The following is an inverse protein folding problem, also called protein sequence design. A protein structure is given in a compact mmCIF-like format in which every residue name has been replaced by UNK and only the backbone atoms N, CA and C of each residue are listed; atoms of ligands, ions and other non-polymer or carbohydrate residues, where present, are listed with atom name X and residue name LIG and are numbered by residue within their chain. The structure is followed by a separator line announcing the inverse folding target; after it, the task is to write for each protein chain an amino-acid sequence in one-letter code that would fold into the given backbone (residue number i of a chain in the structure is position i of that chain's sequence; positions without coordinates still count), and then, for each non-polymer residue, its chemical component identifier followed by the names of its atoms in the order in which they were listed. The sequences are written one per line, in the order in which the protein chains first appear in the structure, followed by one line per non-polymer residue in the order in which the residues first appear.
data_IF_645853697277
#
_entry.id   IF_645853697277
#
_cell.length_a   1.000
_cell.length_b   1.000
_cell.length_c   1.000
_cell.angle_alpha   90.00
_cell.angle_beta   90.00
_cell.angle_gamma   90.00
#
_symmetry.space_group_name_H-M   'P 1'
#
loop_
_entity.id
_entity.type
_entity.pdbx_description
1 polymer ?
#
# COMPACT_ATOMS: atom_id res chain seq x y z
N UNK A 1 16.33 -6.90 -14.81
CA UNK A 1 15.01 -6.28 -14.07
C UNK A 1 14.89 -5.43 -15.25
N UNK A 2 15.64 -4.87 -16.66
CA UNK A 2 14.09 -4.41 -17.29
C UNK A 2 13.46 -4.75 -18.09
N UNK A 3 13.28 -6.18 -18.33
CA UNK A 3 11.64 -6.88 -18.35
C UNK A 3 10.72 -6.64 -17.53
N UNK A 4 11.21 -6.85 -16.26
CA UNK A 4 10.41 -6.73 -14.92
C UNK A 4 9.62 -5.25 -15.11
N UNK A 5 10.43 -4.00 -15.21
CA UNK A 5 10.33 -2.72 -14.86
C UNK A 5 9.27 -2.81 -16.97
N UNK A 6 9.54 -3.15 -17.92
CA UNK A 6 8.97 -3.33 -18.78
C UNK A 6 7.58 -3.79 -18.96
N UNK A 7 7.28 -4.76 -17.97
CA UNK A 7 5.92 -5.65 -17.64
C UNK A 7 5.41 -4.80 -17.01
N UNK A 8 5.58 -4.20 -15.65
CA UNK A 8 4.87 -3.12 -15.44
C UNK A 8 4.38 -1.82 -15.56
N UNK A 9 5.28 -1.50 -16.86
CA UNK A 9 5.18 -0.82 -18.11
C UNK A 9 3.83 -0.76 -18.52
N UNK A 10 3.84 -1.93 -18.94
CA UNK A 10 3.23 -2.29 -20.37
C UNK A 10 1.37 -3.16 -19.04
N UNK A 11 1.78 -3.46 -18.44
CA UNK A 11 0.30 -3.74 -17.06
C UNK A 11 -0.73 -3.09 -17.07
N UNK A 12 -2.04 -3.36 -17.26
CA UNK A 12 -3.25 -2.60 -17.53
C UNK A 12 -4.25 -3.56 -16.59
N UNK A 13 -4.83 -3.08 -15.74
CA UNK A 13 -6.03 -3.81 -14.86
C UNK A 13 -7.72 -3.68 -16.09
N UNK A 14 -8.29 -4.84 -15.99
CA UNK A 14 -9.41 -4.59 -16.85
C UNK A 14 -10.09 -3.22 -17.02
N UNK A 15 -10.17 -2.90 -16.04
CA UNK A 15 -11.01 -1.77 -16.23
C UNK A 15 -10.11 -0.11 -16.82
N UNK A 16 -8.94 -0.34 -17.37
CA UNK A 16 -8.55 0.20 -18.37
C UNK A 16 -8.59 0.16 -19.63
N UNK A 17 -9.54 -1.47 -20.08
CA UNK A 17 -10.12 -0.99 -21.77
C UNK A 17 -11.56 -0.39 -22.24
N UNK A 18 -11.51 0.44 -22.86
CA UNK A 18 -12.57 1.11 -23.20
C UNK A 18 -13.59 0.80 -23.16
N UNK A 19 -13.82 -0.31 -23.40
CA UNK A 19 -15.57 -1.27 -23.18
C UNK A 19 -15.60 -1.19 -21.58
N UNK A 20 -15.22 -1.61 -20.43
CA UNK A 20 -15.44 -1.68 -19.31
C UNK A 20 -15.18 -0.19 -19.23
N UNK A 21 -14.81 0.25 -19.16
CA UNK A 21 -14.50 2.23 -18.75
C UNK A 21 -16.03 2.52 -18.88
N UNK A 22 -16.58 2.17 -20.27
CA UNK A 22 -17.68 2.40 -20.51
C UNK A 22 -19.36 1.78 -19.80
N UNK A 23 -18.93 0.28 -19.89
CA UNK A 23 -19.52 -0.23 -19.11
C UNK A 23 -19.82 0.11 -17.24
N UNK A 24 -18.48 0.51 -16.83
CA UNK A 24 -18.83 0.51 -15.74
C UNK A 24 -19.19 1.72 -15.36
N UNK A 25 -18.98 3.23 -16.48
CA UNK A 25 -19.47 4.47 -16.30
C UNK A 25 -20.77 4.33 -16.37
N UNK A 26 -21.55 3.57 -17.17
CA UNK A 26 -22.71 3.38 -18.19
C UNK A 26 -24.14 2.19 -17.33
N UNK A 27 -23.61 1.26 -16.89
CA UNK A 27 -24.75 0.73 -15.93
C UNK A 27 -24.25 0.00 -14.71
N UNK A 28 -22.85 0.28 -14.13
CA UNK A 28 -22.45 -0.54 -13.10
C UNK A 28 -22.38 0.41 -11.93
N UNK A 29 -23.12 1.36 -11.44
CA UNK A 29 -23.42 2.30 -10.32
C UNK A 29 -23.17 1.73 -9.24
N UNK A 30 -22.97 0.42 -8.73
CA UNK A 30 -22.74 -0.47 -8.18
C UNK A 30 -21.03 -0.86 -7.33
N UNK A 31 -20.54 -0.15 -8.20
CA UNK A 31 -19.31 -0.22 -7.91
C UNK A 31 -18.49 1.39 -8.36
N UNK A 32 -18.40 1.63 -6.80
CA UNK A 32 -17.99 3.05 -6.49
C UNK A 32 -16.48 3.72 -7.35
N UNK A 33 -15.71 3.85 -7.80
CA UNK A 33 -14.47 4.14 -8.24
C UNK A 33 -14.30 4.56 -9.82
N UNK A 34 -13.29 5.45 -10.62
CA UNK A 34 -13.18 5.78 -11.22
C UNK A 34 -12.30 5.16 -11.98
N UNK A 35 -13.08 4.50 -13.26
CA UNK A 35 -12.14 3.25 -13.66
C UNK A 35 -10.95 4.16 -15.12
N UNK A 36 -10.80 5.52 -15.04
CA UNK A 36 -9.43 5.96 -15.43
C UNK A 36 -8.56 5.65 -14.06
N UNK A 37 -8.60 5.92 -13.26
CA UNK A 37 -7.91 5.65 -12.22
C UNK A 37 -7.66 3.86 -12.09
N UNK A 38 -6.68 3.57 -12.65
CA UNK A 38 -6.25 1.99 -12.23
C UNK A 38 -4.43 1.46 -11.98
N UNK A 39 -4.41 1.00 -11.28
CA UNK A 39 -3.16 -0.02 -11.01
C UNK A 39 -3.03 -0.88 -11.64
N UNK A 40 -2.28 -2.08 -10.92
CA UNK A 40 -1.89 -3.74 -10.84
C UNK A 40 -3.03 -4.30 -10.69
N UNK A 41 -2.98 -5.64 -11.23
CA UNK A 41 -4.22 -6.95 -10.45
C UNK A 41 -3.35 -8.03 -10.24
N UNK A 42 -3.62 -8.55 -8.92
CA UNK A 42 -2.78 -10.19 -8.69
C UNK A 42 -3.03 -11.01 -10.10
N UNK A 43 -3.81 -11.05 -10.96
CA UNK A 43 -3.89 -12.27 -12.26
C UNK A 43 -4.52 -11.25 -13.44
N UNK A 44 -3.11 -11.67 -14.64
CA UNK A 44 -3.67 -10.73 -15.86
C UNK A 44 -5.10 -10.64 -16.14
N UNK A 45 -5.36 -9.21 -16.54
CA UNK A 45 -6.78 -9.58 -16.79
C UNK A 45 -7.80 -9.29 -16.12
N UNK A 46 -7.65 -9.43 -14.96
CA UNK A 46 -8.56 -8.94 -14.00
C UNK A 46 -8.53 -7.12 -13.18
N UNK A 47 -9.53 -7.06 -12.69
CA UNK A 47 -9.44 -5.54 -12.21
C UNK A 47 -8.31 -5.23 -10.99
N UNK A 48 -7.99 -3.73 -10.93
CA UNK A 48 -7.16 -3.82 -10.17
C UNK A 48 -7.06 -3.82 -8.39
N UNK A 49 -6.29 -3.69 -8.17
CA UNK A 49 -6.11 -4.48 -6.37
C UNK A 49 -5.06 -3.37 -5.57
N UNK A 50 -5.66 -3.54 -4.42
CA UNK A 50 -4.73 -2.28 -3.95
C UNK A 50 -3.18 -2.59 -3.52
N UNK A 51 -3.10 -4.48 -3.15
CA UNK A 51 -1.72 -4.61 -2.61
C UNK A 51 -0.49 -4.69 -3.94
N UNK A 52 -1.43 -5.26 -4.86
CA UNK A 52 -0.37 -5.46 -6.15
C UNK A 52 -0.15 -4.06 -6.88
N UNK A 53 -0.99 -2.82 -6.80
CA UNK A 53 -0.76 -1.92 -7.10
C UNK A 53 0.50 -1.16 -6.15
N UNK A 54 0.27 -1.22 -4.77
CA UNK A 54 1.14 -0.75 -4.16
C UNK A 54 2.94 -1.00 -4.24
N UNK A 55 2.93 -2.56 -4.26
CA UNK A 55 3.82 -3.06 -4.68
C UNK A 55 4.45 -2.97 -6.05
N UNK A 56 3.64 -2.61 -7.17
CA UNK A 56 3.57 -1.82 -8.81
C UNK A 56 4.57 -0.74 -8.32
N UNK A 57 3.69 0.21 -7.50
CA UNK A 57 4.52 1.64 -7.51
C UNK A 57 6.01 1.66 -6.48
N UNK A 58 5.74 0.78 -6.13
CA UNK A 58 7.77 0.77 -4.69
C UNK A 58 8.16 0.11 -5.87
N UNK A 59 8.15 -0.44 -6.42
CA UNK A 59 9.62 -1.17 -7.40
C UNK A 59 9.31 0.09 -8.38
N UNK A 60 8.79 0.63 -9.20
CA UNK A 60 8.84 1.47 -10.24
C UNK A 60 9.13 3.14 -9.77
N UNK A 61 9.03 2.70 -8.35
CA UNK A 61 9.86 4.38 -7.68
C UNK A 61 11.29 3.85 -7.55
N UNK A 62 11.69 2.68 -6.89
CA UNK A 62 13.00 2.06 -6.37
C UNK A 62 13.97 2.33 -8.59
N UNK A 63 12.94 1.96 -9.37
CA UNK A 63 13.67 1.68 -10.51
C UNK A 63 14.02 2.99 -10.85
N UNK A 64 13.64 3.89 -10.68
CA UNK A 64 13.67 5.25 -11.42
C UNK A 64 14.85 6.33 -9.80
N UNK A 65 15.04 5.60 -8.86
CA UNK A 65 16.11 6.83 -7.98
C UNK A 65 16.98 5.39 -8.37
N UNK A 66 17.33 4.63 -8.94
CA UNK A 66 18.56 3.51 -8.97
C UNK A 66 18.38 4.02 -10.74
N UNK A 67 17.83 4.65 -11.08
CA UNK A 67 18.30 5.22 -12.68
C UNK A 67 17.68 4.28 -13.62
N UNK A 68 17.37 3.41 -13.91
CA UNK A 68 17.21 2.29 -14.91
C UNK A 68 15.77 2.70 -15.52
N UNK A 69 15.04 3.60 -15.01
CA UNK A 69 13.94 4.22 -15.68
C UNK A 69 13.67 5.66 -14.82
N UNK A 70 13.67 6.57 -16.42
CA UNK A 70 14.00 7.89 -15.82
C UNK A 70 12.22 8.55 -16.84
N UNK A 71 12.07 7.69 -17.39
CA UNK A 71 11.03 8.30 -18.80
C UNK A 71 9.89 8.25 -18.18
N UNK A 72 9.80 9.85 -18.90
CA UNK A 72 7.75 10.22 -18.53
C UNK A 72 6.71 9.17 -18.66
N UNK A 73 6.73 7.92 -19.28
CA UNK A 73 5.71 7.02 -19.25
C UNK A 73 5.78 5.96 -17.69
N UNK A 74 7.05 6.43 -17.32
CA UNK A 74 7.26 5.61 -15.60
C UNK A 74 6.42 6.90 -14.97
N UNK A 75 6.47 7.87 -15.00
CA UNK A 75 6.04 8.84 -14.01
C UNK A 75 4.56 8.76 -14.56
N UNK A 76 3.98 8.91 -15.25
CA UNK A 76 2.39 8.65 -15.24
C UNK A 76 2.08 7.62 -14.90
N UNK A 77 2.47 6.51 -15.33
CA UNK A 77 2.39 5.12 -14.62
C UNK A 77 2.27 5.32 -13.28
N UNK A 78 3.22 5.69 -12.62
CA UNK A 78 3.18 5.73 -10.83
C UNK A 78 2.07 6.82 -10.67
N UNK A 79 1.62 8.15 -11.60
CA UNK A 79 0.91 8.88 -10.98
C UNK A 79 -0.93 8.55 -11.00
N UNK A 80 -1.25 7.25 -12.00
CA UNK A 80 -2.12 6.67 -11.86
C UNK A 80 -2.04 5.41 -11.55
N UNK A 81 -1.45 5.10 -10.90
CA UNK A 81 -1.15 3.98 -9.74
C UNK A 81 -1.73 4.57 -8.40
N UNK A 82 -1.18 5.94 -8.19
CA UNK A 82 -1.42 6.36 -6.94
C UNK A 82 -2.71 7.39 -7.04
N UNK A 83 -3.46 7.75 -8.00
CA UNK A 83 -4.55 7.94 -8.36
C UNK A 83 -5.48 7.12 -8.02
N UNK A 84 -5.12 5.72 -8.47
CA UNK A 84 -6.13 4.91 -8.20
C UNK A 84 -6.05 4.35 -6.76
N UNK A 85 -5.16 4.52 -6.06
CA UNK A 85 -5.07 3.80 -4.40
C UNK A 85 -5.86 4.94 -3.82
N UNK A 86 -6.02 6.17 -4.09
CA UNK A 86 -6.57 7.32 -3.47
C UNK A 86 -7.76 7.50 -3.80
N UNK A 87 -8.14 7.02 -4.66
CA UNK A 87 -9.58 6.77 -5.60
C UNK A 87 -10.28 5.49 -4.94
N UNK A 88 -9.66 4.58 -4.45
CA UNK A 88 -10.38 3.47 -3.67
C UNK A 88 -10.16 3.26 -2.12
N UNK A 89 -9.75 4.51 -1.45
CA UNK A 89 -9.78 4.42 0.17
C UNK A 89 -10.93 4.25 0.58
N UNK A 90 -10.78 3.48 2.15
CA UNK A 90 -12.43 3.82 2.75
C UNK A 90 -12.48 4.62 2.97
N UNK A 91 -14.09 4.98 3.09
CA UNK A 91 -14.48 6.21 4.37
C UNK A 91 -14.30 6.34 5.82
N UNK A 92 -13.65 7.20 6.09
CA UNK A 92 -12.87 7.28 7.27
C UNK A 92 -11.53 7.15 7.58
N UNK A 93 -10.63 6.79 6.01
CA UNK A 93 -9.50 5.99 6.02
C UNK A 93 -9.05 4.53 6.04
N UNK A 94 -7.94 4.18 5.40
CA UNK A 94 -7.20 2.96 5.00
C UNK A 94 -7.72 2.47 4.01
N UNK A 95 -7.31 0.95 3.42
CA UNK A 95 -7.94 0.58 2.39
C UNK A 95 -7.64 -1.32 2.75
N UNK A 96 -9.05 -1.25 1.71
CA UNK A 96 -9.96 -2.64 1.91
C UNK A 96 -8.85 -3.20 0.64
N UNK A 97 -8.79 -4.56 0.63
CA UNK A 97 -8.02 -5.07 -1.10
C UNK A 97 -8.71 -4.82 -2.12
N UNK A 98 -9.77 -4.19 -2.52
CA UNK A 98 -10.50 -3.96 -3.58
C UNK A 98 -10.61 -2.83 -3.70
N UNK A 99 -11.89 -2.27 -3.11
CA UNK A 99 -12.33 -1.24 -3.32
C UNK A 99 -12.75 -0.54 -1.83
N UNK A 100 -12.91 0.58 -1.33
CA UNK A 100 -13.56 1.40 0.06
C UNK A 100 -15.26 1.43 0.25
N UNK A 101 -15.70 1.51 -1.25
CA UNK A 101 -17.07 1.25 -1.18
C UNK A 101 -17.26 0.07 -1.88
N UNK A 102 -18.82 -1.05 -1.84
CA UNK A 102 -18.96 -1.86 -2.53
C UNK A 102 -20.65 -2.29 -2.64
N UNK A 103 -21.30 -2.05 -3.86
CA UNK A 103 -23.17 -1.71 -3.93
C UNK A 103 -23.46 -1.19 -2.44
N UNK A 104 -22.92 0.20 -2.85
CA UNK A 104 -23.44 1.26 -1.90
C UNK A 104 -23.17 0.65 -0.32
N UNK A 105 -22.46 0.05 -0.18
CA UNK A 105 -22.10 -0.26 1.10
C UNK A 105 -20.54 0.02 1.50
N UNK A 106 -19.78 0.78 2.43
CA UNK A 106 -18.95 0.82 2.72
C UNK A 106 -17.92 -0.12 3.78
N UNK A 107 -16.81 -0.25 2.95
CA UNK A 107 -15.77 -1.66 3.28
C UNK A 107 -14.69 -1.29 4.53
N UNK A 108 -14.86 -2.69 5.09
CA UNK A 108 -14.27 -2.17 6.50
C UNK A 108 -12.20 -2.00 5.62
N UNK A 109 -11.50 -1.68 6.35
CA UNK A 109 -9.75 -1.26 5.91
C UNK A 109 -9.55 -2.55 6.49
N UNK A 110 -8.12 -3.11 5.91
CA UNK A 110 -7.48 -3.87 6.58
C UNK A 110 -5.85 -3.27 6.92
N UNK A 111 -5.27 -4.01 7.90
CA UNK A 111 -4.09 -3.34 8.50
C UNK A 111 -3.39 -3.30 7.53
N UNK A 112 -2.78 -4.77 7.05
CA UNK A 112 -1.34 -5.14 5.75
C UNK A 112 -2.28 -4.32 5.12
N UNK A 113 -3.22 -4.08 3.93
CA UNK A 113 -3.58 -3.78 3.17
C UNK A 113 -3.34 -1.88 3.12
N UNK A 114 -3.61 -1.43 4.24
CA UNK A 114 -3.63 0.18 4.47
C UNK A 114 -1.78 -0.07 4.81
N UNK A 115 -1.50 -0.64 5.60
CA UNK A 115 0.58 -0.30 5.37
C UNK A 115 0.72 -0.04 4.56
N UNK A 116 0.62 -1.43 3.42
CA UNK A 116 1.52 -1.41 2.58
C UNK A 116 0.94 -0.37 1.14
N UNK A 117 -0.04 0.22 1.30
CA UNK A 117 -0.85 1.24 0.51
C UNK A 117 -0.23 2.84 1.02
N UNK A 118 -0.01 2.51 2.12
CA UNK A 118 0.73 3.93 2.95
C UNK A 118 2.12 3.91 2.37
N UNK A 119 2.87 3.01 2.43
CA UNK A 119 4.28 2.55 2.24
C UNK A 119 4.52 2.95 0.54
N UNK A 120 3.51 2.68 -0.24
CA UNK A 120 3.08 3.02 -1.76
C UNK A 120 2.92 4.31 -2.00
N UNK A 121 2.36 5.40 -1.13
CA UNK A 121 2.28 6.61 -1.06
C UNK A 121 3.26 7.69 -0.49
N UNK A 122 4.55 7.11 0.10
CA UNK A 122 5.29 8.08 0.31
C UNK A 122 5.87 9.41 -0.87
N UNK A 123 5.18 10.63 -0.39
CA UNK A 123 5.43 11.61 -1.18
C UNK A 123 4.17 12.20 -0.80
N UNK A 124 2.88 11.34 -0.52
CA UNK A 124 1.70 12.10 -0.64
C UNK A 124 1.67 12.84 0.98
N UNK A 125 1.94 12.99 1.35
CA UNK A 125 1.46 12.93 2.97
C UNK A 125 0.69 14.05 3.05
N UNK A 126 0.89 15.02 2.34
CA UNK A 126 0.15 16.45 2.34
C UNK A 126 -1.49 16.15 2.37
N UNK A 127 -2.04 14.92 1.56
CA UNK A 127 -3.36 14.52 0.75
C UNK A 127 -4.29 14.09 2.27
N UNK A 128 -5.01 14.91 2.71
CA UNK A 128 -5.68 14.61 4.38
C UNK A 128 -6.08 13.16 4.22
N UNK A 129 -6.30 12.39 3.00
CA UNK A 129 -6.95 10.75 2.52
C UNK A 129 -5.40 10.02 3.44
N UNK A 130 -4.86 10.37 2.86
CA UNK A 130 -3.29 9.63 3.62
C UNK A 130 -3.18 9.92 5.29
N UNK A 131 -3.49 11.34 5.39
CA UNK A 131 -3.53 11.52 7.11
C UNK A 131 -4.08 10.70 8.14
N UNK A 132 -5.79 10.93 7.61
CA UNK A 132 -7.36 10.14 8.00
C UNK A 132 -6.14 8.45 8.24
N UNK A 133 -5.86 7.95 6.95
CA UNK A 133 -5.50 6.53 6.85
C UNK A 133 -4.51 6.04 7.84
N UNK A 134 -3.46 6.95 8.06
CA UNK A 134 -2.30 6.83 8.78
C UNK A 134 -2.77 7.20 10.33
N UNK A 135 -3.39 8.04 11.12
CA UNK A 135 -4.38 8.27 12.04
C UNK A 135 -4.88 6.57 12.09
N UNK A 136 -5.97 6.65 11.37
CA UNK A 136 -6.69 5.29 11.55
C UNK A 136 -5.84 3.32 11.84
N UNK A 137 -4.25 3.57 10.79
CA UNK A 137 -3.37 2.61 10.82
C UNK A 137 -2.78 2.75 12.27
N UNK A 138 -2.37 3.88 13.15
CA UNK A 138 -1.89 4.36 14.71
C UNK A 138 -2.96 3.37 15.46
N UNK A 139 -3.84 3.62 15.12
CA UNK A 139 -5.12 3.63 16.57
C UNK A 139 -5.66 1.91 16.14
N UNK A 140 -5.63 1.11 15.05
CA UNK A 140 -5.48 -0.18 14.64
C UNK A 140 -4.57 -0.95 14.84
N UNK A 141 -3.42 -0.27 15.16
CA UNK A 141 -2.42 -1.02 15.23
C UNK A 141 -2.10 -1.88 17.07
N UNK A 142 -2.74 -0.76 18.12
CA UNK A 142 -2.68 -1.34 18.96
C UNK A 142 -3.59 -2.84 19.62
N UNK A 143 -2.80 -3.43 19.77
CA UNK A 143 -3.66 -5.00 19.83
C UNK A 143 -3.76 -5.40 19.18
N UNK A 144 -3.62 -5.68 17.95
CA UNK A 144 -3.04 -6.18 16.45
C UNK A 144 -2.48 -7.24 16.83
N UNK A 145 -3.28 -8.80 16.67
CA UNK A 145 -2.71 -10.21 17.10
C UNK A 145 -1.91 -10.78 16.25
N UNK A 146 -2.20 -9.90 14.80
CA UNK A 146 -1.53 -10.73 13.71
C UNK A 146 0.08 -10.31 13.60
N UNK A 147 1.24 -11.35 13.57
CA UNK A 147 2.70 -10.46 13.56
C UNK A 147 2.73 -10.00 11.96
N UNK A 148 2.06 -10.76 11.12
CA UNK A 148 2.27 -10.04 9.80
C UNK A 148 1.73 -8.73 9.38
N UNK A 149 0.35 -8.31 9.95
CA UNK A 149 -0.15 -7.66 10.10
C UNK A 149 0.61 -6.35 10.52
N UNK A 150 0.79 -6.84 12.02
CA UNK A 150 1.52 -5.30 12.88
C UNK A 150 2.95 -5.40 12.18
N UNK A 151 3.65 -6.18 11.67
CA UNK A 151 4.61 -5.85 11.13
C UNK A 151 4.70 -5.02 9.60
N UNK A 152 3.81 -5.18 8.88
CA UNK A 152 3.90 -3.93 7.53
C UNK A 152 3.07 -2.85 8.50
N UNK A 153 2.32 -3.02 9.23
CA UNK A 153 2.13 -1.44 10.30
C UNK A 153 3.52 -0.90 10.89
N UNK A 154 4.05 -1.42 11.41
CA UNK A 154 5.58 -1.04 12.00
C UNK A 154 6.63 -0.21 10.85
N UNK A 155 6.39 -1.46 9.90
CA UNK A 155 6.97 -0.62 8.80
C UNK A 155 6.50 1.18 7.98
N UNK A 156 5.04 0.73 7.96
CA UNK A 156 4.40 1.84 7.18
C UNK A 156 4.64 3.37 8.47
N UNK A 157 4.07 3.06 9.77
CA UNK A 157 4.52 4.32 10.71
C UNK A 157 5.93 4.26 11.20
N UNK A 158 7.07 3.48 10.90
CA UNK A 158 8.19 3.87 10.66
C UNK A 158 8.54 4.80 9.83
N UNK A 159 8.04 5.11 8.56
CA UNK A 159 8.60 5.23 7.47
C UNK A 159 7.31 7.52 7.53
N UNK A 160 6.89 7.16 8.48
CA UNK A 160 5.81 8.47 8.57
C UNK A 160 6.12 9.17 10.13
N UNK A 161 7.25 8.05 10.94
CA UNK A 161 7.32 8.60 12.05
C UNK A 161 7.65 10.16 11.96
N UNK A 162 8.66 10.97 11.16
CA UNK A 162 8.70 12.62 11.18
C UNK A 162 7.88 13.40 10.71
N UNK A 163 6.54 12.88 10.19
CA UNK A 163 5.27 14.29 10.01
C UNK A 163 3.96 13.27 11.08
N UNK A 164 4.08 12.39 11.58
CA UNK A 164 3.36 11.79 12.78
C UNK A 164 3.87 11.81 13.89
N UNK A 165 3.30 12.63 14.75
CA UNK A 165 3.83 12.49 16.40
C UNK A 165 3.26 11.29 16.67
N UNK A 166 1.78 11.12 16.14
CA UNK A 166 1.31 9.57 17.20
C UNK A 166 2.45 8.39 15.99
N UNK A 167 2.30 8.04 15.12
CA UNK A 167 3.15 7.31 14.40
C UNK A 167 4.31 7.11 15.26
N UNK A 168 5.01 8.05 15.33
CA UNK A 168 6.54 7.92 15.97
C UNK A 168 6.52 7.36 17.65
N UNK A 169 5.25 8.14 18.46
CA UNK A 169 5.55 7.73 19.73
C UNK A 169 4.58 6.38 20.03
N UNK A 170 4.13 5.88 18.96
CA UNK A 170 3.68 4.54 19.51
C UNK A 170 4.60 3.44 18.59
N UNK A 171 5.60 3.70 18.14
CA UNK A 171 6.48 2.81 17.11
C UNK A 171 7.37 1.80 17.69
N UNK A 172 7.63 2.35 18.79
CA UNK A 172 8.44 1.53 19.75
C UNK A 172 7.36 0.65 20.63
N UNK A 173 6.57 1.16 21.00
CA UNK A 173 5.46 0.00 21.63
C UNK A 173 4.80 -1.00 20.96
N UNK A 174 4.99 -0.60 19.02
CA UNK A 174 4.58 -1.59 18.68
C UNK A 174 5.55 -2.56 17.85
N UNK A 175 6.61 -1.95 17.94
CA UNK A 175 8.06 -2.72 17.95
C UNK A 175 7.93 -3.80 19.23
N UNK A 176 8.09 -3.71 20.28
CA UNK A 176 7.83 -4.89 21.49
C UNK A 176 7.19 -5.51 21.14
N UNK A 177 6.06 -4.84 20.84
CA UNK A 177 4.33 -6.05 20.30
C UNK A 177 4.84 -7.26 19.43
N UNK A 178 5.46 -7.20 18.65
CA UNK A 178 5.59 -7.58 17.25
C UNK A 178 6.71 -8.53 17.62
N UNK A 179 8.01 -8.23 18.33
CA UNK A 179 9.02 -8.80 19.05
C UNK A 179 8.18 -9.55 19.80
N UNK A 180 7.14 -9.51 20.57
CA UNK A 180 6.55 -11.17 21.50
C UNK A 180 5.78 -11.79 20.60
N UNK A 181 4.70 -11.39 19.67
CA UNK A 181 4.06 -11.84 18.44
C UNK A 181 4.93 -12.64 17.81
N UNK A 182 6.20 -12.56 17.12
CA UNK A 182 7.19 -12.90 16.28
C UNK A 182 7.65 -14.20 17.00
N UNK A 183 8.21 -14.20 18.43
CA UNK A 183 8.76 -15.30 19.23
C UNK A 183 7.54 -16.43 19.25
N UNK A 184 6.62 -16.32 19.98
CA UNK A 184 5.14 -17.08 19.83
C UNK A 184 5.59 -18.02 18.24
N UNK A 185 5.03 -17.18 17.36
CA UNK A 185 5.00 -17.40 15.86
C UNK A 185 6.69 -18.08 15.16
N UNK A 186 7.57 -18.52 15.71
CA UNK A 186 8.66 -19.17 14.93
C UNK A 186 8.43 -20.41 15.35
N UNK A 187 7.46 -20.52 16.37
CA UNK A 187 7.35 -22.20 16.81
C UNK A 187 6.28 -22.46 15.56
N UNK A 188 5.60 -21.96 14.41
CA UNK A 188 5.03 -22.29 13.36
C UNK A 188 5.03 -22.00 11.91
N UNK A 189 6.76 -21.92 11.75
CA UNK A 189 7.22 -22.01 10.52
C UNK A 189 7.03 -21.36 9.68
N UNK A 190 6.26 -19.86 9.92
CA UNK A 190 5.96 -19.17 9.04
C UNK A 190 7.18 -18.04 8.17
N UNK A 191 7.61 -18.41 7.06
CA UNK A 191 8.82 -17.87 6.71
C UNK A 191 8.92 -16.22 5.93
N UNK A 192 7.55 -16.02 5.40
CA UNK A 192 6.79 -14.36 5.37
C UNK A 192 6.94 -13.87 5.96
N UNK A 193 6.22 -14.26 7.14
CA UNK A 193 6.00 -13.41 8.47
C UNK A 193 7.03 -13.23 9.28
N UNK A 194 8.35 -13.54 9.51
CA UNK A 194 9.19 -13.76 9.92
C UNK A 194 10.20 -12.81 9.34
N UNK A 195 10.27 -13.05 8.01
CA UNK A 195 10.96 -12.20 7.23
C UNK A 195 10.26 -10.92 7.68
N UNK A 196 9.18 -10.21 6.79
CA UNK A 196 8.89 -8.83 7.15
C UNK A 196 8.72 -8.69 8.57
N UNK A 197 8.61 -9.48 9.39
CA UNK A 197 8.70 -8.68 11.11
C UNK A 197 10.55 -8.71 11.28
N UNK A 198 11.37 -9.48 10.74
CA UNK A 198 12.60 -8.79 10.67
C UNK A 198 12.59 -7.47 10.25
N UNK A 199 12.52 -7.31 9.15
CA UNK A 199 12.45 -5.90 8.33
C UNK A 199 12.08 -4.78 8.81
N UNK A 200 10.67 -4.95 9.70
CA UNK A 200 10.13 -4.08 10.68
C UNK A 200 10.90 -3.50 11.68
N UNK A 201 11.62 -4.52 12.01
CA UNK A 201 12.25 -4.56 13.75
C UNK A 201 13.86 -3.47 13.56
N UNK A 202 14.00 -3.87 12.05
CA UNK A 202 15.37 -3.56 11.42
C UNK A 202 14.93 -1.44 11.32
N UNK A 203 13.90 -1.78 10.48
CA UNK A 203 13.71 -0.33 10.39
C UNK A 203 12.95 0.82 11.30
N UNK A 204 12.65 -0.24 12.39
CA UNK A 204 12.52 0.95 14.01
C UNK A 204 13.77 1.78 14.57
N UNK A 205 15.13 1.12 13.91
CA UNK A 205 16.16 1.77 14.03
C UNK A 205 16.63 2.69 12.96
N UNK A 206 15.94 2.68 12.09
CA UNK A 206 16.10 4.10 11.12
C UNK A 206 16.95 3.18 9.59
N UNK A 207 16.69 1.68 9.47
CA UNK A 207 17.27 1.54 8.37
C UNK A 207 15.92 0.79 7.87
N UNK A 208 15.33 1.79 6.56
CA UNK A 208 14.19 1.65 6.21
C UNK A 208 14.31 0.84 4.86
N UNK A 209 14.47 -0.10 4.33
CA UNK A 209 14.17 -0.73 3.22
C UNK A 209 13.56 -0.46 2.15
N UNK A 210 12.38 0.30 2.29
CA UNK A 210 11.64 0.94 1.54
C UNK A 210 11.37 2.86 1.55
N UNK A 211 13.19 3.01 1.97
CA UNK A 211 13.36 4.41 1.91
C UNK A 211 13.60 5.13 0.25
N UNK A 212 12.53 5.32 -0.41
CA UNK A 212 12.73 6.56 -1.20
C UNK A 212 13.35 7.54 -0.86
N UNK A 213 14.84 7.81 -0.83
CA UNK A 213 15.64 8.77 -0.36
C UNK A 213 15.23 9.70 -1.76
N UNK A 214 14.68 10.95 -1.72
CA UNK A 214 14.60 11.75 -2.16
C UNK A 214 15.88 12.97 -2.13
N UNK A 215 16.41 12.87 -3.07
CA UNK A 215 17.46 13.97 -3.26
C UNK A 215 17.13 15.77 -3.58
#
# INVERSE_FOLDING_TARGET
MASGVQWLLNARGREANWLWRWKLRAFDNKVQFDPAKFGWSWVSGTTSWVIPTAFALIALQQARQRGYDSSARLTERVDIGASMLLDRMCPGGGWNSGNGVAFGVALAPHIDATSIALLALIGHQKEQAVQRSLHWLVTRLAGCPSPYSLAWGVLAIAEYRRISPEARESLRDRAEELMRLTEDAASIEDSCTLAVSALALEAVNGDSVFEVRTA
#
